data_IF_165789889719
#
_entry.id   IF_165789889719
#
_cell.length_a   1.000
_cell.length_b   1.000
_cell.length_c   1.000
_cell.angle_alpha   90.00
_cell.angle_beta   90.00
_cell.angle_gamma   90.00
#
_symmetry.space_group_name_H-M   'P 1'
#
loop_
_entity.id
_entity.type
_entity.pdbx_description
1 polymer ?
#
# COMPACT_ATOMS: atom_id res chain seq x y z
N UNK A 1 -4.86 1.66 -15.37
CA UNK A 1 -4.07 2.17 -14.88
C UNK A 1 -3.58 1.28 -13.47
N UNK A 2 -2.95 0.80 -13.61
CA UNK A 2 -2.49 -0.34 -12.84
C UNK A 2 -1.46 0.08 -11.24
N UNK A 3 -1.54 0.78 -11.48
CA UNK A 3 -0.39 1.33 -10.08
C UNK A 3 -0.98 1.45 -8.95
N UNK A 4 -0.41 2.19 -7.78
CA UNK A 4 -0.74 2.89 -5.97
C UNK A 4 -1.16 3.92 -6.76
N UNK A 5 -2.08 4.09 -6.37
CA UNK A 5 -2.86 5.58 -5.82
C UNK A 5 -2.76 6.19 -4.78
N UNK A 6 -2.04 5.77 -3.81
CA UNK A 6 -1.19 5.91 -2.62
C UNK A 6 -0.11 5.70 -2.36
N UNK A 7 0.68 6.36 -2.01
CA UNK A 7 2.19 5.90 -0.91
C UNK A 7 2.32 6.13 -0.18
N UNK A 8 2.14 5.36 0.94
CA UNK A 8 2.40 5.85 2.77
C UNK A 8 4.12 5.32 2.80
N UNK A 9 4.99 6.17 3.69
CA UNK A 9 6.06 5.70 4.58
C UNK A 9 6.03 5.32 5.63
N UNK A 10 6.73 3.73 6.06
CA UNK A 10 6.30 3.49 7.64
C UNK A 10 6.86 3.94 8.35
N UNK A 11 7.47 3.33 9.78
CA UNK A 11 8.70 3.74 10.63
C UNK A 11 9.94 3.24 10.49
N UNK A 12 10.14 2.18 9.92
CA UNK A 12 11.08 1.19 9.95
C UNK A 12 11.66 0.82 8.50
N UNK A 13 11.72 2.15 7.72
CA UNK A 13 11.97 1.61 6.33
C UNK A 13 11.33 1.87 5.37
N UNK A 14 10.24 0.82 5.75
CA UNK A 14 9.55 0.31 4.71
C UNK A 14 8.36 1.69 4.15
N UNK A 15 7.71 1.25 2.84
CA UNK A 15 6.37 1.81 1.85
C UNK A 15 5.74 1.19 1.96
N UNK A 16 4.12 1.56 1.88
CA UNK A 16 3.67 0.40 1.76
C UNK A 16 2.31 1.31 0.55
N UNK A 17 2.59 0.57 -0.75
CA UNK A 17 1.54 1.17 -2.15
C UNK A 17 0.32 0.63 -1.79
N UNK A 18 -0.75 1.77 -2.03
CA UNK A 18 -2.13 1.34 -1.46
C UNK A 18 -2.82 1.87 -2.80
N UNK A 19 -3.61 0.98 -3.36
CA UNK A 19 -4.79 0.92 -3.90
C UNK A 19 -6.02 0.51 -3.79
N UNK A 20 -7.47 1.51 -4.27
CA UNK A 20 -8.18 1.02 -4.15
C UNK A 20 -9.03 0.22 -4.80
N UNK A 21 -9.60 -1.23 -4.89
CA UNK A 21 -10.34 -2.14 -5.30
C UNK A 21 -11.83 -2.19 -5.30
N UNK A 22 -12.08 -1.74 -5.83
CA UNK A 22 -13.88 -1.66 -5.76
C UNK A 22 -14.73 -2.37 -5.99
N UNK A 23 -14.37 -3.74 -6.80
CA UNK A 23 -15.05 -4.81 -6.53
C UNK A 23 -13.65 -5.89 -6.02
N UNK A 24 -14.30 -6.93 -4.83
CA UNK A 24 -13.92 -7.86 -4.82
C UNK A 24 -15.47 -8.91 -3.90
N UNK A 25 -14.93 -10.09 -3.54
CA UNK A 25 -16.36 -10.82 -3.01
C UNK A 25 -16.70 -10.60 -1.97
N UNK A 26 -15.89 -9.63 -0.78
CA UNK A 26 -16.38 -9.24 0.25
C UNK A 26 -16.89 -7.63 0.14
N UNK A 27 -16.73 -6.86 -1.21
CA UNK A 27 -17.37 -5.35 -1.20
C UNK A 27 -15.98 -4.96 -1.16
N UNK A 28 -15.70 -3.16 -1.45
CA UNK A 28 -14.50 -2.52 -1.87
C UNK A 28 -13.50 -2.82 -0.47
N UNK A 29 -12.30 -2.69 -1.25
CA UNK A 29 -11.00 -2.91 -0.68
C UNK A 29 -10.08 -2.08 -1.03
N UNK A 30 -9.08 -2.06 -0.03
CA UNK A 30 -7.78 -1.74 -0.08
C UNK A 30 -6.64 -2.75 -0.18
N UNK A 31 -5.77 -2.88 -1.67
CA UNK A 31 -4.98 -3.77 -1.76
C UNK A 31 -3.91 -2.70 -0.95
N UNK A 32 -2.97 -3.24 -0.16
CA UNK A 32 -2.06 -2.61 0.48
C UNK A 32 -0.65 -3.94 0.17
N UNK A 33 0.23 -3.24 -0.42
CA UNK A 33 1.56 -3.70 -0.72
C UNK A 33 2.53 -3.11 -0.06
N UNK A 34 3.32 -3.60 1.24
CA UNK A 34 4.21 -3.79 1.82
C UNK A 34 5.40 -3.60 1.50
N UNK A 35 6.20 -2.99 1.24
CA UNK A 35 7.56 -3.29 0.55
C UNK A 35 8.86 -2.19 1.13
N UNK A 36 10.48 -3.10 0.91
CA UNK A 36 11.34 -2.02 0.85
C UNK A 36 12.17 -1.94 -0.28
N UNK A 37 12.57 -0.57 -0.44
CA UNK A 37 14.06 -0.58 -1.61
C UNK A 37 15.15 -0.27 -1.21
N UNK A 38 16.17 -1.54 -1.76
CA UNK A 38 17.22 -1.95 -1.09
C UNK A 38 18.06 -2.11 -2.53
N UNK A 39 18.98 -1.36 -2.76
CA UNK A 39 20.33 -1.10 -4.05
C UNK A 39 19.48 -0.93 -5.48
N UNK A 40 18.11 -0.32 -5.37
CA UNK A 40 17.50 0.19 -6.76
C UNK A 40 16.24 -1.27 -6.86
N UNK A 41 16.21 -2.07 -5.85
CA UNK A 41 15.30 -3.25 -5.59
C UNK A 41 14.22 -3.14 -5.41
N UNK A 42 12.97 -3.02 -5.74
CA UNK A 42 11.92 -3.29 -4.76
C UNK A 42 11.55 -4.78 -3.99
N UNK A 43 11.68 -4.80 -2.46
CA UNK A 43 11.18 -6.28 -2.30
C UNK A 43 10.05 -6.55 -1.62
N UNK A 44 9.57 -6.90 -1.81
CA UNK A 44 7.80 -7.22 -1.40
C UNK A 44 7.96 -8.03 0.11
N UNK A 45 7.47 -7.47 1.26
CA UNK A 45 7.16 -8.04 2.57
C UNK A 45 6.33 -9.13 2.82
N UNK A 46 4.97 -8.28 2.64
CA UNK A 46 3.78 -8.66 2.65
C UNK A 46 2.72 -8.10 1.65
N UNK A 47 1.90 -8.27 0.92
CA UNK A 47 0.26 -7.94 1.11
C UNK A 47 -1.01 -8.27 1.20
N UNK A 48 -1.93 -7.44 1.69
CA UNK A 48 -3.41 -7.48 2.50
C UNK A 48 -4.12 -6.55 1.89
N UNK A 49 -5.54 -6.86 2.09
CA UNK A 49 -6.42 -6.28 1.82
C UNK A 49 -7.06 -5.54 3.25
N UNK A 50 -7.56 -4.63 2.94
CA UNK A 50 -8.39 -4.02 4.42
C UNK A 50 -9.23 -3.25 3.84
N UNK A 51 -10.47 -2.97 4.77
CA UNK A 51 -11.76 -2.31 4.04
C UNK A 51 -11.43 -0.57 4.64
N UNK A 52 -10.34 -0.51 5.71
CA UNK A 52 -10.17 0.85 6.33
C UNK A 52 -8.82 1.39 6.18
N UNK A 53 -8.47 2.42 5.75
CA UNK A 53 -7.49 3.05 5.45
C UNK A 53 -7.12 4.03 6.45
N UNK A 54 -7.77 4.00 7.50
CA UNK A 54 -7.14 4.36 9.14
C UNK A 54 -6.01 3.83 9.42
N UNK A 55 -6.14 2.56 9.26
CA UNK A 55 -5.78 1.08 9.63
C UNK A 55 -3.97 1.21 9.17
N UNK A 56 -3.77 1.99 8.33
CA UNK A 56 -2.48 2.16 7.33
C UNK A 56 -2.13 3.14 8.02
N UNK A 57 -0.97 2.60 9.11
CA UNK A 57 -0.04 3.65 9.60
C UNK A 57 1.16 4.45 9.12
N UNK A 58 1.60 5.58 9.15
CA UNK A 58 2.26 6.27 8.49
C UNK A 58 2.00 7.92 7.96
N UNK A 59 3.07 8.17 7.15
CA UNK A 59 3.20 9.58 6.55
C UNK A 59 2.87 9.33 5.28
N UNK A 60 2.08 9.98 4.58
CA UNK A 60 1.38 9.65 3.01
C UNK A 60 2.71 10.87 2.35
N UNK A 61 3.41 10.08 1.45
CA UNK A 61 4.46 10.72 0.50
C UNK A 61 4.38 10.75 -1.05
N UNK A 62 2.96 10.37 -0.84
CA UNK A 62 3.03 10.36 -3.07
C UNK A 62 1.56 10.06 -3.23
N UNK A 63 0.89 10.57 -3.99
CA UNK A 63 -1.14 10.28 -4.58
C UNK A 63 -0.96 10.41 -5.94
N UNK A 64 -1.36 9.63 -6.48
CA UNK A 64 -1.76 9.66 -7.86
C UNK A 64 -3.07 10.62 -8.28
#
# INVERSE_FOLDING_TARGET
>A
MTGPELIIRGRRAESKAVRHVPKTHLGPKYLVVVYREASGRKHIITAYFTSDLKKIKGDVVWRA
#
